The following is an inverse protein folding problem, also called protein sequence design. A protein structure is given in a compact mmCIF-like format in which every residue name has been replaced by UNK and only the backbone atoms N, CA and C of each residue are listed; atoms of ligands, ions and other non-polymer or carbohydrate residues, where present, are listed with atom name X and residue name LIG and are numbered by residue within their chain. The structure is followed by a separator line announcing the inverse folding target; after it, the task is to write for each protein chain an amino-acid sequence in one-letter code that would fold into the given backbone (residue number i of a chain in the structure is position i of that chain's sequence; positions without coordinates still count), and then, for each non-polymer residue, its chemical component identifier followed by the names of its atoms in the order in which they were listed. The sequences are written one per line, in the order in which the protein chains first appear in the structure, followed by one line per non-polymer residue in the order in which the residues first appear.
data_IF_034239693987
#
_entry.id   IF_034239693987
#
_cell.length_a   1.000
_cell.length_b   1.000
_cell.length_c   1.000
_cell.angle_alpha   90.00
_cell.angle_beta   90.00
_cell.angle_gamma   90.00
#
_symmetry.space_group_name_H-M   'P 1'
#
loop_
_entity.id
_entity.type
_entity.pdbx_description
1 polymer ?
#
# COMPACT_ATOMS: atom_id res chain seq x y z
N UNK A 1 36.26 8.89 -10.16
CA UNK A 1 35.97 8.47 -8.47
C UNK A 1 34.87 8.49 -8.55
N UNK A 2 33.91 9.73 -9.14
CA UNK A 2 32.38 10.01 -8.63
C UNK A 2 31.95 8.69 -9.44
N UNK A 3 31.76 8.42 -10.75
CA UNK A 3 30.91 7.70 -11.55
C UNK A 3 31.46 6.00 -10.85
N UNK A 4 32.33 6.13 -10.53
CA UNK A 4 32.57 4.47 -9.86
C UNK A 4 31.71 4.75 -8.51
N UNK A 5 31.80 5.41 -7.81
CA UNK A 5 31.10 5.70 -6.37
C UNK A 5 29.90 5.61 -6.84
N UNK A 6 29.12 6.09 -7.56
CA UNK A 6 27.56 6.33 -7.85
C UNK A 6 26.99 5.00 -8.54
N UNK A 7 28.25 4.06 -9.38
CA UNK A 7 27.86 2.62 -9.37
C UNK A 7 27.73 1.94 -8.46
N UNK A 8 28.53 1.97 -7.61
CA UNK A 8 28.83 1.06 -6.44
C UNK A 8 27.63 1.24 -5.50
N UNK A 9 26.94 2.23 -5.52
CA UNK A 9 26.00 2.60 -4.67
C UNK A 9 24.36 2.32 -5.52
N UNK A 10 24.67 2.20 -6.45
CA UNK A 10 23.50 1.56 -6.93
C UNK A 10 22.77 0.22 -6.52
N UNK A 11 21.83 0.04 -5.97
CA UNK A 11 21.50 -0.87 -5.70
C UNK A 11 20.76 -1.86 -6.28
N UNK A 12 20.76 -2.79 -7.72
CA UNK A 12 19.93 -3.75 -8.22
C UNK A 12 18.85 -4.43 -7.84
N UNK A 13 19.01 -4.12 -6.62
CA UNK A 13 17.63 -5.28 -5.77
C UNK A 13 16.84 -4.44 -5.18
N UNK A 14 16.83 -3.10 -5.28
CA UNK A 14 15.85 -2.35 -4.83
C UNK A 14 15.04 -2.07 -6.01
N UNK A 15 14.03 -2.66 -5.47
CA UNK A 15 12.48 -2.73 -6.35
C UNK A 15 11.90 -1.85 -5.60
N UNK A 16 11.06 -0.77 -6.57
CA UNK A 16 10.16 0.47 -5.88
C UNK A 16 8.35 -0.83 -6.24
N UNK A 17 7.77 -1.19 -5.10
CA UNK A 17 6.59 -1.48 -5.82
C UNK A 17 5.64 -1.05 -6.10
N UNK A 18 5.58 0.05 -5.79
CA UNK A 18 4.16 1.05 -6.29
C UNK A 18 4.00 1.61 -4.83
N UNK A 19 3.20 3.02 -5.60
CA UNK A 19 2.81 3.68 -4.28
C UNK A 19 0.92 3.45 -3.97
N UNK A 20 0.51 3.08 -3.21
CA UNK A 20 -0.60 2.97 -2.83
C UNK A 20 -1.23 4.08 -1.84
N UNK A 21 -2.28 4.91 -2.50
CA UNK A 21 -2.78 5.98 -1.08
C UNK A 21 -4.19 6.50 -1.71
N UNK A 22 -5.02 7.44 -1.63
CA UNK A 22 -6.07 8.34 -1.88
C UNK A 22 -5.59 8.91 -3.28
N UNK A 23 -6.33 8.63 -3.94
CA UNK A 23 -6.78 9.84 -5.29
C UNK A 23 -7.73 11.00 -4.87
N UNK A 24 -6.58 11.90 -4.38
CA UNK A 24 -7.19 12.94 -4.21
C UNK A 24 -7.45 14.30 -5.05
N UNK A 25 -7.10 14.01 -6.47
CA UNK A 25 -7.12 14.93 -7.88
C UNK A 25 -5.96 15.19 -7.25
N UNK A 26 -5.15 16.86 -8.57
CA UNK A 26 -3.96 17.37 -8.19
C UNK A 26 -4.66 18.84 -7.70
N UNK A 27 -5.73 18.77 -7.44
CA UNK A 27 -6.01 20.38 -7.11
C UNK A 27 -6.03 20.30 -5.20
N UNK A 28 -6.06 19.08 -4.56
CA UNK A 28 -5.74 18.99 -3.35
C UNK A 28 -4.19 19.56 -2.77
N UNK A 29 -4.45 20.13 -1.61
CA UNK A 29 -2.54 21.12 -1.66
C UNK A 29 -2.65 20.69 0.09
N UNK A 30 -0.97 19.80 0.25
CA UNK A 30 -1.08 19.78 1.14
C UNK A 30 -1.69 19.91 3.20
N UNK A 31 -1.78 21.85 2.53
CA UNK A 31 -2.36 22.66 3.26
C UNK A 31 -4.00 22.16 3.35
N UNK A 32 -4.64 21.42 2.37
CA UNK A 32 -6.13 21.22 2.84
C UNK A 32 -6.26 20.03 3.46
N UNK A 33 -5.73 19.36 4.23
CA UNK A 33 -5.53 18.61 5.13
C UNK A 33 -5.08 19.01 6.50
N UNK A 34 -6.09 18.90 7.19
CA UNK A 34 -6.22 19.21 8.77
C UNK A 34 -6.52 18.60 9.57
N UNK A 35 -6.30 18.33 11.07
CA UNK A 35 -6.28 18.27 12.06
C UNK A 35 -5.92 16.31 12.24
N UNK A 36 -4.50 16.09 11.75
CA UNK A 36 -3.63 14.98 11.51
C UNK A 36 -3.77 14.41 12.45
N UNK A 37 -3.79 13.39 12.88
CA UNK A 37 -3.74 12.75 13.90
C UNK A 37 -3.03 11.26 13.27
N UNK A 38 -2.23 10.71 13.87
CA UNK A 38 -1.35 9.55 13.55
C UNK A 38 -1.12 8.21 14.53
N UNK A 39 -1.25 7.29 14.59
CA UNK A 39 -1.02 6.60 15.84
C UNK A 39 -0.55 5.41 15.09
N UNK A 40 0.49 4.20 15.57
CA UNK A 40 0.73 2.66 15.57
C UNK A 40 0.57 2.34 16.71
N UNK A 41 -0.10 1.61 17.06
CA UNK A 41 -0.46 0.41 17.86
C UNK A 41 0.49 -0.54 17.67
N UNK A 42 1.14 -0.86 18.76
CA UNK A 42 2.33 -1.76 18.33
C UNK A 42 1.99 -2.69 18.76
N UNK A 43 0.79 -2.72 19.96
CA UNK A 43 0.21 -4.48 20.08
C UNK A 43 -0.43 -5.27 18.98
N UNK A 44 -0.73 -4.45 18.13
CA UNK A 44 -1.73 -5.13 16.84
C UNK A 44 -1.00 -4.83 15.53
N UNK A 45 0.07 -4.26 16.01
CA UNK A 45 0.47 -3.41 14.05
C UNK A 45 0.10 -2.96 13.38
N UNK A 46 -1.02 -2.14 14.06
CA UNK A 46 -2.11 -1.44 12.87
C UNK A 46 -1.68 0.54 13.31
N UNK A 47 -1.63 0.49 12.05
CA UNK A 47 -1.40 2.02 12.00
C UNK A 47 -2.89 3.23 11.84
N UNK A 48 -3.10 3.94 12.67
CA UNK A 48 -4.70 4.87 12.36
C UNK A 48 -4.07 6.30 12.19
N UNK A 49 -4.88 6.34 11.37
CA UNK A 49 -4.62 7.76 10.61
C UNK A 49 -6.06 8.41 10.40
N UNK A 50 -6.12 9.66 11.29
CA UNK A 50 -7.33 10.41 11.00
C UNK A 50 -7.01 11.91 10.49
N UNK A 51 -8.10 12.46 9.81
CA UNK A 51 -7.70 13.72 9.22
C UNK A 51 -8.71 14.41 8.70
N UNK A 52 -9.04 15.90 8.29
CA UNK A 52 -10.08 16.29 7.76
C UNK A 52 -9.47 16.94 6.47
N UNK A 53 -9.98 16.68 5.10
CA UNK A 53 -10.03 17.07 3.88
C UNK A 53 -10.89 17.76 3.40
N UNK A 54 -10.98 19.22 3.17
CA UNK A 54 -13.16 19.75 2.40
C UNK A 54 -14.31 19.69 3.09
N UNK A 55 -13.65 19.33 4.85
CA UNK A 55 -14.33 19.47 5.68
C UNK A 55 -15.23 17.96 6.14
N UNK A 56 -14.39 17.39 5.28
CA UNK A 56 -14.91 15.94 5.45
C UNK A 56 -13.83 15.22 5.86
N UNK A 57 -14.36 14.17 7.35
CA UNK A 57 -13.37 13.54 8.38
C UNK A 57 -12.81 12.50 7.72
N UNK A 58 -11.66 11.44 7.69
CA UNK A 58 -11.33 10.31 7.17
C UNK A 58 -11.04 9.67 7.96
N UNK A 59 -10.81 8.50 8.22
CA UNK A 59 -10.19 7.22 9.27
C UNK A 59 -10.09 6.21 8.73
N UNK A 60 -8.41 5.71 8.68
CA UNK A 60 -7.84 5.10 7.69
C UNK A 60 -7.27 4.02 8.64
N UNK A 61 -7.05 2.77 8.57
CA UNK A 61 -6.50 1.88 9.50
C UNK A 61 -5.85 1.30 8.34
N UNK A 62 -4.36 0.96 8.72
CA UNK A 62 -3.39 0.31 7.65
C UNK A 62 -2.80 -0.75 8.14
N UNK A 63 -2.55 -2.36 7.28
CA UNK A 63 -1.89 -2.56 8.46
C UNK A 63 -1.20 -4.06 7.49
N UNK A 64 -0.32 -4.49 7.71
CA UNK A 64 0.38 -5.69 7.21
C UNK A 64 0.52 -7.11 7.90
N UNK A 65 0.48 -7.84 6.78
CA UNK A 65 0.51 -9.43 6.74
C UNK A 65 1.93 -9.62 7.45
N UNK A 66 2.21 -10.45 8.62
CA UNK A 66 3.62 -10.87 9.00
C UNK A 66 4.43 -11.51 8.33
N UNK A 67 3.51 -12.60 7.27
CA UNK A 67 4.57 -13.54 6.59
C UNK A 67 4.11 -13.69 5.02
N UNK A 68 3.43 -12.44 4.57
CA UNK A 68 3.01 -12.04 3.14
C UNK A 68 3.44 -10.78 2.71
N UNK A 69 3.85 -10.47 1.66
CA UNK A 69 4.12 -9.01 0.77
C UNK A 69 2.55 -8.71 0.81
N UNK A 70 2.36 -8.41 1.71
CA UNK A 70 0.23 -7.61 1.60
C UNK A 70 0.34 -6.55 3.00
N UNK A 71 0.01 -5.93 2.45
CA UNK A 71 -0.90 -4.54 3.21
C UNK A 71 -2.56 -5.05 2.85
N UNK A 72 -3.23 -4.60 4.37
CA UNK A 72 -4.36 -4.33 4.31
C UNK A 72 -4.95 -2.61 4.62
N UNK A 73 -6.09 -2.10 4.30
CA UNK A 73 -6.49 -0.92 4.88
C UNK A 73 -7.74 -1.19 5.04
N UNK A 74 -8.46 -0.23 5.45
CA UNK A 74 -9.92 0.20 6.03
C UNK A 74 -9.96 1.87 5.84
N UNK A 75 -10.90 1.99 5.02
CA UNK A 75 -11.08 3.49 4.84
C UNK A 75 -12.66 3.80 5.47
N UNK A 76 -12.99 5.06 5.90
CA UNK A 76 -14.03 5.15 6.80
C UNK A 76 -14.10 6.69 6.27
N UNK A 77 -14.97 7.36 5.52
CA UNK A 77 -15.19 8.79 5.17
C UNK A 77 -16.93 9.02 4.53
N UNK A 78 -17.52 9.72 4.73
CA UNK A 78 -18.81 10.19 4.63
C UNK A 78 -18.90 10.19 3.18
N UNK A 79 -18.09 10.47 1.94
CA UNK A 79 -17.54 10.38 0.45
C UNK A 79 -16.26 9.94 0.64
N UNK A 80 -16.02 8.51 0.57
CA UNK A 80 -14.42 7.78 0.23
C UNK A 80 -13.95 8.49 -1.01
N UNK A 81 -12.58 8.70 -0.99
CA UNK A 81 -11.89 9.06 -1.79
C UNK A 81 -11.58 7.59 -2.54
N UNK A 82 -11.08 7.53 -3.95
CA UNK A 82 -10.28 6.66 -4.92
C UNK A 82 -9.18 5.99 -4.08
N UNK A 83 -9.01 4.85 -4.18
CA UNK A 83 -7.51 4.25 -3.52
C UNK A 83 -6.85 4.16 -5.30
N UNK A 84 -5.97 4.86 -5.47
CA UNK A 84 -4.83 4.83 -6.50
C UNK A 84 -4.01 3.77 -6.18
N UNK A 85 -3.28 3.17 -7.40
CA UNK A 85 -2.24 2.02 -7.30
C UNK A 85 -0.93 2.57 -8.42
N UNK A 86 0.22 3.15 -8.01
CA UNK A 86 0.74 4.18 -9.41
C UNK A 86 1.97 3.39 -9.25
N UNK A 87 2.51 2.98 -10.16
CA UNK A 87 3.83 2.09 -10.63
C UNK A 87 4.64 2.56 -11.37
N UNK A 88 6.44 3.51 -10.24
CA UNK A 88 6.95 3.92 -11.01
C UNK A 88 8.15 2.82 -11.98
N UNK A 89 9.10 3.26 -12.64
CA UNK A 89 10.29 2.81 -13.20
C UNK A 89 11.29 2.53 -11.95
N UNK A 90 11.67 1.62 -11.02
CA UNK A 90 12.66 1.52 -10.24
C UNK A 90 13.87 1.91 -11.15
N UNK A 91 14.38 2.85 -10.09
CA UNK A 91 16.05 2.80 -10.80
C UNK A 91 17.02 2.65 -9.97
N UNK A 92 16.58 1.53 -9.14
CA UNK A 92 18.05 1.46 -8.24
C UNK A 92 18.43 1.91 -7.04
N UNK A 93 18.28 3.76 -7.02
CA UNK A 93 18.79 4.42 -6.44
C UNK A 93 19.42 4.41 -5.32
N UNK A 94 20.45 5.33 -4.81
CA UNK A 94 20.20 5.37 -3.29
C UNK A 94 19.81 6.47 -2.41
N UNK A 95 19.26 7.58 -3.15
CA UNK A 95 18.92 8.92 -3.19
C UNK A 95 17.39 8.01 -2.32
N UNK A 96 16.73 9.00 -1.99
CA UNK A 96 15.16 9.44 -1.87
C UNK A 96 14.18 9.53 -2.85
N UNK A 97 14.82 9.10 -4.10
CA UNK A 97 13.96 9.11 -5.06
C UNK A 97 14.44 7.80 -6.14
N UNK A 98 14.40 6.24 -5.62
CA UNK A 98 14.38 5.57 -5.96
C UNK A 98 13.88 4.93 -7.18
N UNK A 99 13.68 5.98 -7.97
CA UNK A 99 12.73 5.74 -9.31
C UNK A 99 12.19 6.79 -10.17
N UNK A 100 11.59 6.75 -11.30
CA UNK A 100 11.75 7.66 -12.42
C UNK A 100 10.11 7.25 -12.87
N UNK A 101 9.35 8.57 -12.01
CA UNK A 101 7.70 8.35 -12.81
C UNK A 101 7.84 9.00 -14.08
N UNK A 102 8.34 9.38 -14.87
CA UNK A 102 8.41 9.92 -16.19
C UNK A 102 8.82 8.46 -17.29
N UNK A 103 9.18 7.72 -16.76
CA UNK A 103 9.86 6.53 -17.81
C UNK A 103 8.85 5.37 -17.78
N UNK A 104 7.88 5.92 -18.77
CA UNK A 104 6.97 5.07 -18.47
C UNK A 104 6.47 3.98 -19.71
N UNK A 105 7.86 4.33 -20.68
CA UNK A 105 7.69 3.73 -21.97
C UNK A 105 9.11 2.29 -21.85
N UNK A 106 9.35 2.16 -20.33
CA UNK A 106 10.57 1.26 -19.55
C UNK A 106 9.99 0.27 -18.92
N UNK A 107 8.60 0.23 -18.91
CA UNK A 107 7.82 -0.78 -17.72
C UNK A 107 6.08 -0.49 -18.14
N UNK A 108 5.18 -1.87 -17.92
CA UNK A 108 4.12 -1.96 -17.89
C UNK A 108 3.46 -2.60 -16.70
N UNK A 109 2.28 -1.73 -16.85
CA UNK A 109 1.26 -2.37 -16.17
C UNK A 109 -0.01 -2.75 -16.51
N UNK A 110 -0.25 -4.46 -16.66
CA UNK A 110 -1.46 -4.92 -17.41
C UNK A 110 -2.52 -5.52 -16.50
N UNK A 111 -3.92 -5.19 -16.78
CA UNK A 111 -4.66 -5.92 -15.75
C UNK A 111 -4.98 -7.19 -16.78
N UNK A 112 -4.51 -8.43 -15.69
CA UNK A 112 -4.64 -9.59 -16.24
C UNK A 112 -6.00 -10.43 -15.50
N UNK A 113 -6.77 -10.02 -14.82
CA UNK A 113 -8.24 -10.53 -14.34
C UNK A 113 -8.97 -9.91 -13.41
N UNK A 114 -10.24 -9.59 -13.62
CA UNK A 114 -10.92 -9.22 -12.75
C UNK A 114 -12.20 -9.11 -12.61
N UNK A 115 -12.44 -9.31 -11.34
CA UNK A 115 -14.00 -10.56 -10.72
C UNK A 115 -14.15 -9.05 -10.15
N UNK A 116 -15.73 -9.90 -9.13
CA UNK A 116 -16.72 -8.62 -8.78
C UNK A 116 -15.65 -8.02 -7.45
N UNK A 117 -14.95 -8.65 -7.30
CA UNK A 117 -14.12 -8.20 -5.63
C UNK A 117 -12.35 -8.22 -6.15
N UNK A 118 -12.24 -8.26 -7.09
CA UNK A 118 -10.64 -8.71 -7.02
C UNK A 118 -10.34 -8.18 -8.31
N UNK A 119 -8.91 -7.91 -8.59
CA UNK A 119 -7.87 -7.57 -9.53
C UNK A 119 -6.82 -8.42 -9.55
N UNK A 120 -6.24 -8.99 -10.84
CA UNK A 120 -5.04 -8.90 -10.73
C UNK A 120 -4.20 -8.09 -11.87
N UNK A 121 -3.06 -7.76 -11.62
CA UNK A 121 -2.43 -6.69 -11.98
C UNK A 121 -1.19 -7.20 -12.39
N UNK A 122 -0.72 -7.27 -13.67
CA UNK A 122 1.17 -7.77 -13.86
C UNK A 122 1.94 -6.91 -14.42
N UNK A 123 2.74 -6.63 -13.57
CA UNK A 123 4.03 -5.57 -13.72
C UNK A 123 5.28 -6.42 -14.11
N UNK A 124 5.50 -5.64 -15.44
CA UNK A 124 7.16 -6.06 -16.19
C UNK A 124 7.94 -4.96 -16.54
N UNK A 125 9.17 -5.00 -15.88
CA UNK A 125 9.95 -4.00 -15.64
C UNK A 125 11.14 -5.17 -16.40
N UNK A 126 12.34 -4.54 -17.04
CA UNK A 126 13.72 -5.18 -17.61
C UNK A 126 13.15 -6.87 -17.86
N UNK A 127 14.02 -7.44 -16.93
CA UNK A 127 13.49 -8.92 -16.61
C UNK A 127 12.69 -9.40 -15.68
N UNK A 128 12.29 -8.27 -14.94
CA UNK A 128 11.39 -9.21 -13.85
C UNK A 128 9.90 -8.51 -13.76
N UNK A 129 9.27 -9.97 -13.49
CA UNK A 129 7.42 -9.23 -13.83
C UNK A 129 7.08 -10.12 -12.70
N UNK A 130 6.23 -9.51 -11.89
CA UNK A 130 5.68 -9.87 -10.44
C UNK A 130 4.25 -9.86 -10.93
N UNK A 131 3.10 -9.98 -9.78
CA UNK A 131 2.13 -10.01 -10.09
C UNK A 131 1.18 -8.96 -8.51
N UNK A 132 0.62 -7.63 -8.81
CA UNK A 132 -0.35 -7.42 -7.75
C UNK A 132 -1.64 -7.42 -7.46
N UNK A 133 -2.09 -8.47 -6.68
CA UNK A 133 -3.49 -8.96 -6.66
C UNK A 133 -3.85 -7.94 -5.63
N UNK A 134 -5.51 -7.36 -6.05
CA UNK A 134 -5.68 -6.38 -5.26
C UNK A 134 -7.38 -6.83 -4.78
N UNK A 135 -7.79 -7.13 -3.90
CA UNK A 135 -8.85 -7.71 -3.44
C UNK A 135 -10.10 -6.37 -2.55
N UNK A 136 -11.04 -6.69 -2.97
CA UNK A 136 -12.06 -5.41 -2.16
C UNK A 136 -12.95 -5.79 -1.02
N UNK A 137 -13.65 -5.16 -0.25
CA UNK A 137 -15.13 -6.00 0.27
C UNK A 137 -15.81 -4.64 -0.18
N UNK A 138 -16.94 -5.15 -0.65
CA UNK A 138 -18.21 -4.07 -1.05
C UNK A 138 -18.45 -3.78 -2.23
N UNK A 139 -18.94 -2.72 -3.19
CA UNK A 139 -18.87 -2.41 -4.24
C UNK A 139 -18.32 -1.10 -4.66
N UNK A 140 -17.14 -1.46 -5.56
CA UNK A 140 -16.31 -0.29 -6.42
C UNK A 140 -16.17 -0.89 -7.26
N UNK A 141 -15.31 -0.08 -8.58
CA UNK A 141 -14.25 -0.31 -9.71
C UNK A 141 -13.17 -0.09 -9.85
N UNK A 142 -12.80 -0.90 -10.29
CA UNK A 142 -11.32 -0.16 -10.47
C UNK A 142 -11.28 0.20 -11.82
N UNK A 143 -10.51 0.88 -11.83
CA UNK A 143 -10.34 1.70 -13.60
C UNK A 143 -8.54 2.44 -13.60
N UNK A 144 -8.00 1.81 -15.21
CA UNK A 144 -6.78 2.69 -15.16
C UNK A 144 -7.02 4.12 -15.75
N UNK A 145 -6.63 5.19 -15.12
CA UNK A 145 -6.38 6.50 -15.58
C UNK A 145 -5.31 6.85 -16.19
N UNK A 146 -4.14 5.91 -16.12
CA UNK A 146 -2.68 6.51 -17.47
C UNK A 146 -2.21 4.93 -17.24
N UNK A 147 -0.77 5.06 -17.94
CA UNK A 147 -0.23 4.10 -17.63
C UNK A 147 0.67 3.69 -16.56
N UNK A 148 0.25 2.60 -16.04
CA UNK A 148 0.86 2.22 -14.80
C UNK A 148 0.38 2.99 -13.76
N UNK A 149 -0.91 3.37 -13.98
CA UNK A 149 -1.59 4.10 -13.01
C UNK A 149 -3.27 3.46 -12.73
N UNK A 150 -3.52 2.97 -11.24
CA UNK A 150 -4.99 2.35 -11.55
C UNK A 150 -5.70 3.20 -10.55
N UNK A 151 -6.59 3.26 -10.50
CA UNK A 151 -7.56 4.01 -9.19
C UNK A 151 -9.00 2.74 -8.82
N UNK A 152 -8.79 2.20 -7.80
CA UNK A 152 -10.37 1.86 -7.09
C UNK A 152 -11.01 2.21 -6.33
N UNK A 153 -12.32 2.70 -6.66
CA UNK A 153 -13.49 3.74 -6.82
C UNK A 153 -14.24 3.35 -6.32
N UNK A 154 -14.45 3.02 -4.45
CA UNK A 154 -15.59 2.55 -3.87
C UNK A 154 -16.65 3.61 -3.97
N UNK A 155 -17.86 2.94 -3.28
CA UNK A 155 -19.34 3.44 -3.41
C UNK A 155 -19.54 3.67 -1.76
N UNK A 156 -19.19 2.91 -1.12
CA UNK A 156 -19.46 2.53 0.45
C UNK A 156 -18.70 3.63 1.39
N UNK A 157 -19.23 4.38 2.10
CA UNK A 157 -18.91 4.94 3.51
C UNK A 157 -17.56 4.01 4.18
N UNK A 158 -17.66 2.87 3.81
CA UNK A 158 -16.54 2.29 4.75
C UNK A 158 -16.25 1.19 3.88
N UNK A 159 -15.18 0.70 3.43
CA UNK A 159 -14.54 -0.09 2.28
C UNK A 159 -13.24 -0.62 3.38
N UNK A 160 -12.92 -1.83 2.51
CA UNK A 160 -12.10 -2.45 3.03
C UNK A 160 -11.03 -3.05 1.77
N UNK A 161 -9.92 -2.69 1.78
CA UNK A 161 -8.92 -3.81 0.12
C UNK A 161 -8.04 -4.13 0.73
N UNK A 162 -7.05 -5.24 0.13
CA UNK A 162 -5.92 -5.91 0.48
C UNK A 162 -5.13 -5.87 -0.99
N UNK A 163 -3.82 -5.39 -0.72
CA UNK A 163 -3.13 -5.58 -1.90
C UNK A 163 -1.66 -6.45 -1.84
N UNK A 164 -1.21 -7.74 -2.47
CA UNK A 164 -0.70 -8.76 -2.13
C UNK A 164 0.30 -8.65 -3.18
N UNK A 165 1.49 -8.29 -2.97
CA UNK A 165 2.48 -8.67 -4.30
C UNK A 165 2.88 -9.81 -4.37
N UNK A 166 3.49 -11.06 -5.65
CA UNK A 166 4.04 -11.59 -5.52
C UNK A 166 4.70 -12.25 -6.56
N UNK A 167 5.62 -13.09 -7.06
CA UNK A 167 6.91 -13.28 -8.10
C UNK A 167 6.21 -13.86 -9.43
N UNK A 168 4.47 -14.49 -9.23
CA UNK A 168 3.53 -15.43 -9.50
C UNK A 168 2.08 -15.23 -9.21
N UNK A 169 1.60 -15.34 -10.52
CA UNK A 169 -0.21 -15.27 -9.50
C UNK A 169 -0.23 -16.17 -8.91
N UNK A 170 -1.01 -15.54 -7.55
CA UNK A 170 -1.02 -16.60 -6.01
C UNK A 170 -2.38 -17.57 -6.46
N UNK A 171 -2.08 -19.08 -6.34
CA UNK A 171 -2.72 -19.40 -6.04
C UNK A 171 -3.54 -19.47 -4.52
N UNK A 172 -3.08 -19.06 -3.60
CA UNK A 172 -3.37 -18.95 -2.02
C UNK A 172 -4.77 -17.83 -2.32
N UNK A 173 -5.22 -18.53 -1.47
CA UNK A 173 -6.98 -17.56 -0.98
C UNK A 173 -6.26 -16.03 -0.79
N UNK A 174 -7.38 -15.15 -0.78
CA UNK A 174 -7.37 -13.27 -1.22
C UNK A 174 -7.79 -13.30 0.28
N UNK A 175 -6.64 -12.63 1.26
CA UNK A 175 -7.20 -12.63 2.53
C UNK A 175 -8.16 -11.17 2.72
N UNK A 176 -9.12 -11.31 3.84
CA UNK A 176 -9.70 -10.06 4.05
C UNK A 176 -8.85 -9.17 4.82
N UNK A 177 -9.27 -7.66 5.04
CA UNK A 177 -9.05 -6.88 6.09
C UNK A 177 -8.50 -7.50 7.87
N UNK A 178 -9.96 -8.10 7.61
CA UNK A 178 -9.84 -8.75 9.23
C UNK A 178 -8.76 -10.11 9.29
N UNK A 179 -8.74 -10.52 8.34
CA UNK A 179 -7.53 -11.40 8.35
C UNK A 179 -6.49 -11.20 8.60
N UNK A 180 -6.16 -10.29 7.37
CA UNK A 180 -4.48 -9.60 8.06
C UNK A 180 -4.47 -8.92 9.19
N UNK A 181 -5.24 -7.96 9.79
CA UNK A 181 -5.42 -7.84 10.76
C UNK A 181 -5.56 -8.92 12.23
N UNK A 182 -6.06 -9.85 11.77
CA UNK A 182 -5.55 -10.76 13.32
C UNK A 182 -4.40 -11.22 13.19
N UNK A 183 -3.14 -11.80 11.90
CA UNK A 183 -2.38 -12.21 11.92
C UNK A 183 -1.44 -11.09 12.54
N UNK A 184 -1.38 -9.83 11.99
CA UNK A 184 -0.37 -8.94 12.60
C UNK A 184 -0.76 -9.05 14.32
N UNK A 185 -2.53 -8.56 14.61
CA UNK A 185 -2.05 -8.66 16.16
C UNK A 185 -1.77 -10.41 16.73
N UNK A 186 -1.87 -10.98 16.35
CA UNK A 186 -0.83 -12.36 16.57
C UNK A 186 0.26 -12.70 16.49
N UNK A 187 1.00 -11.89 15.73
CA UNK A 187 2.57 -12.05 15.56
C UNK A 187 3.20 -10.88 16.57
N UNK A 188 2.26 -9.56 16.74
CA UNK A 188 3.08 -8.20 17.13
C UNK A 188 2.73 -9.02 19.09
N UNK A 189 1.57 -9.44 19.36
CA UNK A 189 1.13 -9.88 20.58
C UNK A 189 2.26 -11.54 21.14
N UNK A 190 2.81 -12.11 19.70
CA UNK A 190 3.17 -12.92 20.12
C UNK A 190 4.69 -12.50 20.47
N UNK A 191 5.75 -11.45 19.55
CA UNK A 191 6.79 -10.52 19.45
C UNK A 191 6.56 -10.31 20.69
N UNK A 192 5.74 -9.40 21.27
CA UNK A 192 6.34 -8.55 22.59
C UNK A 192 6.22 -9.14 23.63
N UNK A 193 5.43 -10.62 23.85
CA UNK A 193 5.32 -12.05 25.12
C UNK A 193 6.46 -12.84 25.05
N UNK A 194 7.27 -13.00 24.09
CA UNK A 194 8.19 -14.20 23.80
C UNK A 194 9.48 -13.82 24.19
N UNK A 195 10.08 -12.23 23.92
CA UNK A 195 11.34 -11.68 23.78
C UNK A 195 11.43 -11.39 25.06
N UNK A 196 12.74 -10.68 24.91
CA UNK A 196 13.31 -10.13 26.28
C UNK A 196 12.69 -8.31 26.09
N UNK A 197 11.63 -8.67 26.15
CA UNK A 197 10.68 -7.10 26.39
C UNK A 197 10.50 -6.36 27.68
N UNK A 198 11.37 -5.69 27.85
CA UNK A 198 10.84 -4.61 29.42
C UNK A 198 9.52 -3.90 29.04
N UNK A 199 8.45 -4.44 30.16
CA UNK A 199 7.16 -3.85 30.37
C UNK A 199 7.29 -2.82 31.58
N UNK A 200 7.17 -1.46 30.81
CA UNK A 200 7.52 -0.33 31.65
C UNK A 200 5.73 0.14 32.19
N UNK A 201 4.59 -0.78 31.81
CA UNK A 201 3.51 -0.33 32.09
C UNK A 201 3.57 0.18 33.27
N UNK A 202 4.02 -0.24 34.70
CA UNK A 202 3.99 0.08 36.03
C UNK A 202 4.96 1.54 36.41
N UNK A 203 5.78 2.05 35.58
CA UNK A 203 6.53 2.82 35.83
C UNK A 203 5.99 4.25 35.75
N UNK A 204 5.74 4.83 37.00
CA UNK A 204 4.88 6.60 37.00
C UNK A 204 6.35 7.25 37.26
#
# INVERSE_FOLDING_TARGET
AKEASDWYRVNPHRLHLGIIGLELGNEVRPSDVQNIQQSLDMWNGIINSRFTLKETPYYIQTVCHPERDMIAARLSARQPAGIKFHFPYPTGGHCDDACNWEANDKHSTTLVSEDAQSAVLKRTLDATTYYVTISWEGPAKLSEKSANYFVLTPTDSIFTFTCQFTPQVSASPILTFTEVQQASSGHWKNYWTQGAVADFSQCT
#
